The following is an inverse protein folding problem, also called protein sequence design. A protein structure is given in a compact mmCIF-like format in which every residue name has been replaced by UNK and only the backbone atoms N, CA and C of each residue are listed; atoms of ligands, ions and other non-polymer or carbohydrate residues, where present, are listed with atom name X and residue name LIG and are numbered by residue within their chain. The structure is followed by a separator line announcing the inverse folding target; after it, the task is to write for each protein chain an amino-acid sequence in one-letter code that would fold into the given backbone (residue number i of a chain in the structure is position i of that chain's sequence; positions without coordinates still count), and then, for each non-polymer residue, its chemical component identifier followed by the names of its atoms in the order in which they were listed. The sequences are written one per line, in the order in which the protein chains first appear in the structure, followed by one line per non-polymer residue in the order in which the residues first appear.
data_IF_375271092765
#
_entry.id   IF_375271092765
#
_cell.length_a   1.000
_cell.length_b   1.000
_cell.length_c   1.000
_cell.angle_alpha   90.00
_cell.angle_beta   90.00
_cell.angle_gamma   90.00
#
_symmetry.space_group_name_H-M   'P 1'
#
loop_
_entity.id
_entity.type
_entity.pdbx_description
1 polymer ?
#
# COMPACT_ATOMS: atom_id res chain seq x y z
N UNK A 1 -36.01 9.27 -17.44
CA UNK A 1 -34.40 10.50 -17.18
C UNK A 1 -34.28 9.17 -16.29
N UNK A 2 -32.94 9.76 -16.93
CA UNK A 2 -31.46 8.81 -16.55
C UNK A 2 -31.19 9.41 -15.02
N UNK A 3 -30.72 8.99 -14.34
CA UNK A 3 -29.64 9.25 -12.65
C UNK A 3 -28.90 8.61 -12.66
N UNK A 4 -27.95 9.54 -11.65
CA UNK A 4 -26.62 8.76 -11.74
C UNK A 4 -26.95 8.02 -10.07
N UNK A 5 -26.40 6.77 -10.25
CA UNK A 5 -26.28 5.36 -9.22
C UNK A 5 -25.12 5.05 -8.37
N UNK A 6 -25.11 3.97 -8.59
CA UNK A 6 -23.81 3.37 -7.97
C UNK A 6 -24.10 2.05 -8.42
N UNK A 7 -23.15 1.25 -9.14
CA UNK A 7 -23.70 -0.29 -9.45
C UNK A 7 -23.42 -1.04 -7.86
N UNK A 8 -24.40 -1.80 -7.27
CA UNK A 8 -24.17 -2.61 -6.22
C UNK A 8 -23.44 -3.83 -5.74
N UNK A 9 -22.95 -4.37 -7.42
CA UNK A 9 -21.91 -5.42 -7.61
C UNK A 9 -20.67 -5.08 -8.05
N UNK A 10 -20.13 -3.79 -8.47
CA UNK A 10 -18.76 -3.41 -8.85
C UNK A 10 -18.43 -1.89 -7.86
N UNK A 11 -19.32 -1.18 -7.46
CA UNK A 11 -19.41 0.12 -6.77
C UNK A 11 -19.15 1.12 -8.23
N UNK A 12 -18.89 0.83 -9.42
CA UNK A 12 -18.49 2.02 -10.42
C UNK A 12 -20.00 2.84 -10.66
N UNK A 13 -19.32 4.05 -10.99
CA UNK A 13 -20.53 5.13 -10.97
C UNK A 13 -21.55 5.19 -12.33
N UNK A 14 -22.87 4.69 -12.08
CA UNK A 14 -23.25 4.50 -13.86
C UNK A 14 -24.70 5.35 -13.78
N UNK A 15 -25.13 5.29 -15.26
CA UNK A 15 -26.71 6.58 -15.17
C UNK A 15 -27.67 4.82 -15.39
N UNK A 16 -28.69 5.07 -14.62
CA UNK A 16 -29.93 4.48 -14.69
C UNK A 16 -31.05 5.02 -15.31
N UNK A 17 -31.91 4.11 -15.68
CA UNK A 17 -33.06 5.13 -16.23
C UNK A 17 -34.01 4.86 -15.10
N UNK A 18 -34.94 5.99 -14.54
CA UNK A 18 -36.08 6.08 -13.67
C UNK A 18 -37.10 5.13 -14.19
N UNK A 19 -37.54 5.18 -15.29
CA UNK A 19 -38.67 4.15 -16.20
C UNK A 19 -38.16 2.47 -15.86
N UNK A 20 -37.60 2.41 -15.07
CA UNK A 20 -37.30 0.70 -15.10
C UNK A 20 -36.83 0.27 -14.12
N UNK A 21 -37.40 -1.08 -14.01
CA UNK A 21 -36.68 -1.73 -12.11
C UNK A 21 -35.40 -2.63 -12.17
N UNK A 22 -34.95 -2.64 -13.62
CA UNK A 22 -33.48 -3.57 -13.50
C UNK A 22 -32.83 -2.94 -14.67
N UNK A 23 -31.87 -3.35 -14.65
CA UNK A 23 -30.34 -2.82 -15.64
C UNK A 23 -28.89 -3.88 -15.43
N UNK A 24 -28.56 -3.55 -16.98
CA UNK A 24 -27.74 -4.24 -17.29
C UNK A 24 -26.17 -3.27 -16.58
N UNK A 25 -25.45 -3.93 -15.47
CA UNK A 25 -23.87 -2.66 -15.34
C UNK A 25 -23.36 -3.04 -16.38
N UNK A 26 -22.94 -1.92 -17.33
CA UNK A 26 -21.99 -1.39 -18.14
C UNK A 26 -20.30 -1.74 -18.06
N UNK A 27 -20.41 -2.10 -16.92
CA UNK A 27 -18.62 -2.75 -16.10
C UNK A 27 -18.32 -3.87 -15.83
N UNK A 28 -18.99 -4.62 -15.05
CA UNK A 28 -19.77 -5.94 -14.75
C UNK A 28 -20.62 -6.67 -15.22
N UNK A 29 -21.22 -6.41 -16.02
CA UNK A 29 -22.33 -6.93 -16.99
C UNK A 29 -23.40 -7.87 -16.52
N UNK A 30 -22.98 -7.80 -14.74
CA UNK A 30 -24.43 -8.45 -13.85
C UNK A 30 -25.43 -7.43 -13.97
N UNK A 31 -26.91 -7.88 -13.90
CA UNK A 31 -28.55 -7.71 -13.61
C UNK A 31 -28.15 -6.96 -12.67
N UNK A 32 -28.85 -5.67 -11.92
CA UNK A 32 -29.21 -4.95 -10.88
C UNK A 32 -30.32 -4.26 -11.44
N UNK A 33 -30.86 -3.91 -9.97
CA UNK A 33 -31.72 -3.36 -9.60
C UNK A 33 -31.25 -1.90 -9.66
N UNK A 34 -32.30 -0.98 -10.28
CA UNK A 34 -32.50 0.00 -9.87
C UNK A 34 -32.31 1.54 -8.72
N UNK A 35 -33.35 1.21 -7.93
CA UNK A 35 -33.80 1.41 -6.70
C UNK A 35 -32.34 1.08 -6.36
N UNK A 36 -31.71 -0.01 -5.71
CA UNK A 36 -30.58 -0.75 -4.86
C UNK A 36 -29.36 0.80 -5.56
N UNK A 37 -29.33 0.89 -7.14
CA UNK A 37 -28.46 1.62 -7.87
C UNK A 37 -28.74 2.95 -7.55
N UNK A 38 -30.13 3.71 -6.71
CA UNK A 38 -29.69 4.61 -6.24
C UNK A 38 -29.76 5.02 -4.77
N UNK A 39 -29.28 4.03 -4.66
CA UNK A 39 -29.36 4.18 -2.75
C UNK A 39 -30.44 3.98 -1.89
N UNK A 40 -31.91 3.63 -2.45
CA UNK A 40 -32.62 2.81 -1.69
C UNK A 40 -32.16 2.05 -0.74
N UNK A 41 -32.79 2.46 0.28
CA UNK A 41 -32.05 1.48 1.79
C UNK A 41 -32.93 0.56 1.86
N UNK A 42 -32.02 -0.94 1.42
CA UNK A 42 -32.38 -1.74 1.31
C UNK A 42 -33.82 -2.17 2.68
N UNK A 43 -34.79 -2.16 2.29
CA UNK A 43 -35.87 -3.01 3.55
C UNK A 43 -34.71 -4.29 3.81
N UNK A 44 -34.77 -4.14 5.36
CA UNK A 44 -33.58 -4.75 5.93
C UNK A 44 -34.38 -6.20 6.33
N UNK A 45 -34.46 -6.82 5.40
CA UNK A 45 -35.43 -8.57 5.37
C UNK A 45 -34.08 -8.74 7.11
N UNK A 46 -35.15 -9.05 8.09
CA UNK A 46 -34.26 -9.80 9.61
C UNK A 46 -33.72 -11.05 8.59
N UNK A 47 -32.75 -10.95 8.63
CA UNK A 47 -32.17 -12.78 8.14
C UNK A 47 -32.13 -13.72 9.17
N UNK A 48 -32.55 -14.34 9.12
CA UNK A 48 -32.73 -15.57 10.23
C UNK A 48 -31.66 -15.45 11.29
N UNK A 49 -31.99 -16.36 12.50
CA UNK A 49 -30.94 -16.08 13.68
C UNK A 49 -29.40 -17.06 13.07
N UNK A 50 -30.00 -18.33 12.09
CA UNK A 50 -29.22 -19.28 11.42
C UNK A 50 -28.35 -18.76 10.27
N UNK A 51 -28.56 -17.87 9.37
CA UNK A 51 -28.13 -17.23 8.60
C UNK A 51 -26.60 -16.26 9.12
N UNK A 52 -27.71 -15.24 10.19
CA UNK A 52 -26.67 -14.26 11.52
C UNK A 52 -25.40 -15.50 11.83
N UNK A 53 -25.94 -16.59 12.58
CA UNK A 53 -24.45 -17.18 12.81
C UNK A 53 -23.79 -17.85 11.61
N UNK A 54 -24.44 -18.01 10.94
CA UNK A 54 -23.39 -18.34 9.40
C UNK A 54 -22.53 -17.58 9.51
N UNK A 55 -22.94 -16.11 9.36
CA UNK A 55 -21.80 -14.88 8.71
C UNK A 55 -21.03 -14.96 9.89
N UNK A 56 -21.10 -15.35 11.13
CA UNK A 56 -20.17 -14.81 12.19
C UNK A 56 -19.67 -15.87 12.72
N UNK A 57 -19.89 -17.18 12.12
CA UNK A 57 -18.80 -18.36 12.07
C UNK A 57 -17.72 -18.12 10.83
N UNK A 58 -18.35 -17.52 9.65
CA UNK A 58 -17.15 -17.39 8.55
C UNK A 58 -16.47 -15.77 8.77
N UNK A 59 -16.63 -15.14 9.57
CA UNK A 59 -15.86 -14.08 10.13
C UNK A 59 -14.75 -14.29 11.08
N UNK A 60 -15.40 -15.41 11.81
CA UNK A 60 -14.34 -16.05 13.20
C UNK A 60 -13.60 -16.57 12.45
N UNK A 61 -14.02 -17.62 11.41
CA UNK A 61 -13.08 -18.77 10.63
C UNK A 61 -11.66 -17.50 10.00
N UNK A 62 -12.15 -16.72 9.08
CA UNK A 62 -11.57 -16.07 8.07
C UNK A 62 -10.30 -14.86 9.15
N UNK A 63 -10.76 -14.22 9.87
CA UNK A 63 -9.89 -13.73 11.38
C UNK A 63 -9.12 -14.62 11.54
N UNK A 64 -9.15 -16.06 12.03
CA UNK A 64 -8.67 -17.15 12.50
C UNK A 64 -7.27 -17.55 11.27
N UNK A 65 -7.82 -17.46 9.83
CA UNK A 65 -7.07 -17.60 9.21
C UNK A 65 -5.95 -16.72 9.05
N UNK A 66 -6.26 -15.24 8.74
CA UNK A 66 -5.63 -13.84 9.43
C UNK A 66 -4.32 -14.53 9.86
N UNK A 67 -4.32 -14.84 10.87
CA UNK A 67 -3.02 -15.11 11.99
C UNK A 67 -2.39 -16.54 11.07
N UNK A 68 -3.20 -17.78 11.24
CA UNK A 68 -2.32 -18.47 11.15
C UNK A 68 -1.39 -18.89 9.74
N UNK A 69 -2.32 -18.65 8.65
CA UNK A 69 -1.70 -17.72 7.13
C UNK A 69 -0.53 -16.59 6.73
N UNK A 70 -0.51 -16.03 8.25
CA UNK A 70 0.50 -14.69 8.16
C UNK A 70 1.86 -15.85 7.56
N UNK A 71 2.51 -15.30 6.71
CA UNK A 71 4.11 -15.73 6.68
C UNK A 71 4.68 -14.67 5.60
N UNK A 72 5.88 -14.64 6.24
CA UNK A 72 6.88 -13.68 5.92
C UNK A 72 6.39 -12.46 5.27
N UNK A 73 5.15 -11.79 5.99
CA UNK A 73 4.60 -10.77 5.44
C UNK A 73 5.29 -9.54 4.88
N UNK A 74 6.06 -9.10 5.13
CA UNK A 74 7.28 -8.11 4.79
C UNK A 74 8.19 -8.52 3.69
N UNK A 75 8.28 -9.50 3.11
CA UNK A 75 9.11 -10.26 2.17
C UNK A 75 8.66 -9.37 0.73
N UNK A 76 7.31 -9.15 0.11
CA UNK A 76 6.93 -8.46 -0.90
C UNK A 76 6.62 -6.93 -0.65
N UNK A 77 7.05 -6.48 0.60
CA UNK A 77 6.90 -5.34 0.90
C UNK A 77 7.85 -4.05 0.30
N UNK A 78 7.36 -3.91 -0.87
CA UNK A 78 8.52 -3.51 -2.27
C UNK A 78 7.69 -2.26 -2.85
N UNK A 79 8.20 -0.91 -3.61
CA UNK A 79 7.18 -0.06 -4.49
C UNK A 79 6.56 -0.95 -6.07
N UNK A 80 7.51 -1.90 -6.22
CA UNK A 80 6.82 -2.42 -7.20
C UNK A 80 6.05 -3.93 -7.24
N UNK A 81 6.05 -4.00 -6.02
CA UNK A 81 5.13 -5.66 -5.42
C UNK A 81 4.46 -5.45 -4.25
N UNK A 82 4.15 -4.22 -4.08
CA UNK A 82 3.21 -4.37 -2.41
C UNK A 82 2.13 -3.68 -2.80
N UNK A 83 1.65 -2.95 -4.15
CA UNK A 83 0.83 -2.72 -5.23
C UNK A 83 -0.64 -4.11 -5.49
N UNK A 84 0.50 -5.05 -6.18
CA UNK A 84 0.08 -6.24 -6.59
C UNK A 84 0.12 -7.37 -5.22
N UNK A 85 0.03 -7.45 -4.16
CA UNK A 85 0.38 -7.89 -3.35
C UNK A 85 -1.06 -7.61 -2.64
N UNK A 86 -0.75 -6.39 -2.39
CA UNK A 86 -2.22 -5.78 -1.77
C UNK A 86 -4.05 -6.04 -2.39
N UNK A 87 -3.57 -5.85 -3.45
CA UNK A 87 -4.95 -6.35 -4.29
C UNK A 87 -5.02 -7.65 -4.26
N UNK A 88 -4.24 -9.29 -4.31
CA UNK A 88 -4.28 -10.19 -4.07
C UNK A 88 -4.82 -10.57 -2.80
N UNK A 89 -3.81 -9.77 -1.51
CA UNK A 89 -4.64 -10.16 -0.50
C UNK A 89 -5.80 -9.11 0.01
N UNK A 90 -5.99 -8.21 -0.60
CA UNK A 90 -7.86 -7.60 -0.50
C UNK A 90 -8.84 -8.37 -1.40
N UNK A 91 -8.78 -9.11 -2.23
CA UNK A 91 -9.70 -9.94 -3.32
C UNK A 91 -9.70 -11.37 -2.54
N UNK A 92 -8.47 -11.92 -2.02
CA UNK A 92 -8.28 -13.25 -1.42
C UNK A 92 -9.25 -13.04 0.27
N UNK A 93 -9.77 -12.09 0.61
CA UNK A 93 -9.96 -11.92 1.81
C UNK A 93 -11.30 -11.01 1.79
N UNK A 94 -12.48 -11.50 0.39
CA UNK A 94 -13.81 -10.74 0.11
C UNK A 94 -14.67 -11.12 1.32
N UNK A 95 -14.70 -12.60 1.22
CA UNK A 95 -15.52 -13.56 1.99
C UNK A 95 -15.60 -12.71 3.92
N UNK A 96 -14.51 -12.45 4.75
CA UNK A 96 -14.16 -12.06 5.44
C UNK A 96 -14.92 -10.62 6.17
N UNK A 97 -14.66 -9.45 4.53
CA UNK A 97 -15.32 -8.38 4.37
C UNK A 97 -16.74 -8.25 4.35
N UNK A 98 -17.55 -9.39 3.70
CA UNK A 98 -19.50 -9.46 3.27
C UNK A 98 -19.20 -10.23 5.00
N UNK A 99 -18.74 -11.48 5.64
CA UNK A 99 -19.25 -11.66 6.87
C UNK A 99 -19.31 -10.38 7.71
N UNK A 100 -18.75 -9.81 7.79
CA UNK A 100 -18.28 -8.69 8.90
C UNK A 100 -19.11 -7.63 8.75
N UNK A 101 -19.67 -7.23 7.27
CA UNK A 101 -20.95 -6.39 6.82
C UNK A 101 -22.24 -7.13 7.15
N UNK A 102 -22.01 -7.94 6.82
CA UNK A 102 -23.69 -8.96 7.29
C UNK A 102 -23.99 -9.10 8.91
N UNK A 103 -22.84 -9.09 9.45
CA UNK A 103 -22.56 -9.05 11.38
C UNK A 103 -23.06 -7.90 11.60
N UNK A 104 -22.10 -6.43 11.02
CA UNK A 104 -22.74 -5.52 11.72
C UNK A 104 -24.00 -4.62 11.30
N UNK A 105 -24.84 -5.17 9.88
CA UNK A 105 -25.91 -4.80 9.48
C UNK A 105 -27.17 -5.28 10.34
N UNK A 106 -26.84 -6.32 10.96
CA UNK A 106 -27.98 -7.13 11.20
C UNK A 106 -28.00 -7.77 12.60
N UNK A 107 -27.17 -7.31 13.53
CA UNK A 107 -27.25 -7.18 15.15
C UNK A 107 -27.64 -6.69 15.32
N UNK A 108 -28.24 -6.60 17.10
CA UNK A 108 -28.94 -5.34 17.54
C UNK A 108 -27.87 -4.32 18.33
N UNK A 109 -26.65 -5.44 18.34
CA UNK A 109 -25.47 -4.86 19.18
C UNK A 109 -24.17 -4.98 18.54
N UNK A 110 -24.25 -4.66 17.04
CA UNK A 110 -23.25 -4.53 16.22
C UNK A 110 -21.73 -4.31 16.59
N UNK A 111 -21.58 -3.40 17.61
CA UNK A 111 -20.26 -3.64 18.37
C UNK A 111 -19.96 -4.62 19.36
N UNK A 112 -20.53 -4.83 19.92
CA UNK A 112 -20.77 -6.17 21.25
C UNK A 112 -19.92 -7.36 20.20
N UNK A 113 -20.13 -7.68 18.86
CA UNK A 113 -20.07 -8.78 17.89
C UNK A 113 -18.71 -8.38 17.18
N UNK A 114 -18.72 -7.06 16.96
CA UNK A 114 -17.09 -7.07 16.54
C UNK A 114 -16.43 -7.45 17.23
N UNK A 115 -16.21 -6.77 18.67
CA UNK A 115 -15.92 -6.94 19.96
C UNK A 115 -15.35 -8.47 19.88
N UNK A 116 -16.25 -9.33 19.72
CA UNK A 116 -15.99 -10.64 20.04
C UNK A 116 -15.18 -11.35 18.98
N UNK A 117 -15.17 -10.85 17.67
CA UNK A 117 -14.56 -11.15 16.40
C UNK A 117 -13.42 -11.28 16.93
N UNK A 118 -13.10 -9.87 17.31
CA UNK A 118 -11.74 -8.69 17.19
C UNK A 118 -11.04 -9.80 18.89
N UNK A 119 -11.92 -10.44 19.71
CA UNK A 119 -10.75 -10.84 20.69
C UNK A 119 -10.49 -12.35 20.16
N UNK A 120 -11.52 -13.06 19.19
CA UNK A 120 -11.17 -13.77 18.81
C UNK A 120 -9.71 -14.08 17.89
N UNK A 121 -9.15 -12.87 17.50
CA UNK A 121 -8.41 -12.51 16.32
C UNK A 121 -6.94 -12.79 17.38
N UNK A 122 -7.74 -11.94 18.23
CA UNK A 122 -6.31 -11.73 19.65
C UNK A 122 -5.97 -12.79 20.27
N UNK A 123 -7.09 -13.44 20.57
CA UNK A 123 -6.72 -15.19 21.36
C UNK A 123 -5.86 -15.77 20.54
N UNK A 124 -6.14 -15.64 19.12
CA UNK A 124 -5.57 -17.04 18.13
C UNK A 124 -4.29 -16.56 17.75
N UNK A 125 -3.84 -15.35 18.05
CA UNK A 125 -2.34 -14.65 17.97
C UNK A 125 -1.96 -15.24 19.21
N UNK A 126 -2.68 -14.56 20.22
CA UNK A 126 -1.82 -15.01 21.43
C UNK A 126 -1.39 -16.51 21.81
N UNK A 127 -2.16 -17.56 21.20
CA UNK A 127 -1.95 -18.70 21.33
C UNK A 127 -1.14 -19.33 20.40
N UNK A 128 -0.94 -18.45 19.20
CA UNK A 128 0.17 -18.98 18.52
C UNK A 128 1.61 -18.82 18.70
N UNK A 129 1.35 -17.56 19.68
CA UNK A 129 2.82 -16.73 19.81
C UNK A 129 3.42 -17.61 21.38
N UNK A 130 2.38 -18.08 21.72
CA UNK A 130 2.40 -19.35 23.68
C UNK A 130 3.49 -20.08 23.23
N UNK A 131 2.82 -20.94 21.79
CA UNK A 131 3.46 -22.19 21.22
C UNK A 131 5.05 -21.63 20.55
N UNK A 132 5.50 -20.90 20.75
CA UNK A 132 6.64 -20.66 20.43
C UNK A 132 7.51 -20.39 21.46
N UNK A 133 8.46 -21.53 21.62
CA UNK A 133 9.60 -21.13 22.83
C UNK A 133 10.63 -20.40 23.10
N UNK A 134 11.64 -20.15 21.55
CA UNK A 134 12.87 -19.02 21.59
C UNK A 134 11.81 -17.49 21.73
N UNK A 135 11.96 -16.72 22.52
CA UNK A 135 11.88 -15.17 22.88
C UNK A 135 11.99 -14.54 21.24
N UNK A 136 13.29 -14.49 20.53
CA UNK A 136 13.79 -14.27 19.59
C UNK A 136 12.65 -14.56 18.62
N UNK A 137 12.24 -15.96 18.32
CA UNK A 137 11.32 -16.25 17.09
C UNK A 137 9.83 -15.76 17.95
N UNK A 138 9.44 -15.53 18.77
CA UNK A 138 8.16 -15.36 19.25
C UNK A 138 7.89 -13.70 18.86
N UNK A 139 9.37 -13.05 19.67
CA UNK A 139 9.24 -11.27 19.21
C UNK A 139 8.90 -11.03 17.82
N UNK A 140 9.78 -12.11 16.61
CA UNK A 140 9.98 -11.86 15.52
C UNK A 140 8.29 -12.32 14.67
N UNK A 141 7.92 -13.05 15.12
CA UNK A 141 6.39 -13.81 14.73
C UNK A 141 5.62 -12.77 15.10
N UNK A 142 5.74 -11.76 16.32
CA UNK A 142 4.63 -10.57 16.66
C UNK A 142 5.21 -9.54 15.80
N UNK A 143 5.97 -9.26 15.45
CA UNK A 143 6.51 -7.97 14.61
C UNK A 143 5.24 -9.08 13.30
N UNK A 144 5.83 -10.21 12.67
CA UNK A 144 5.08 -9.96 11.59
C UNK A 144 3.56 -10.37 11.45
N UNK A 145 3.02 -10.10 12.33
CA UNK A 145 1.14 -10.17 13.06
C UNK A 145 1.49 -8.27 12.83
N UNK A 146 1.81 -7.48 13.82
CA UNK A 146 2.13 -6.26 13.57
C UNK A 146 2.11 -5.35 12.30
N UNK A 147 2.91 -6.42 11.29
CA UNK A 147 3.02 -5.87 10.24
C UNK A 147 1.79 -6.37 9.14
N UNK A 148 1.27 -7.27 9.58
CA UNK A 148 0.19 -8.01 8.30
C UNK A 148 -1.09 -7.37 9.39
N UNK A 149 -0.72 -6.84 9.39
CA UNK A 149 -2.59 -6.09 10.58
C UNK A 149 -2.28 -4.67 10.34
N UNK A 150 -1.41 -3.82 10.13
CA UNK A 150 -0.89 -2.51 9.63
C UNK A 150 -0.87 -1.73 8.42
N UNK A 151 -0.37 -3.18 7.43
CA UNK A 151 0.07 -3.18 6.25
C UNK A 151 -1.07 -3.37 5.22
N UNK A 152 -1.91 -4.63 5.80
CA UNK A 152 -2.73 -5.65 4.88
C UNK A 152 -3.91 -5.14 5.38
N UNK A 153 -4.59 -5.73 6.50
CA UNK A 153 -5.71 -6.10 7.13
C UNK A 153 -6.27 -4.60 7.21
N UNK A 154 -5.59 -4.05 7.82
CA UNK A 154 -6.55 -2.15 8.63
C UNK A 154 -6.63 -1.66 6.78
N UNK A 155 -5.94 -1.64 6.13
CA UNK A 155 -5.71 -0.98 5.16
C UNK A 155 -6.98 -1.90 3.66
N UNK A 156 -6.87 -3.00 4.27
CA UNK A 156 -8.37 -3.60 3.15
C UNK A 156 -9.22 -3.39 3.54
N UNK A 157 -9.76 -3.43 5.17
CA UNK A 157 -10.95 -2.85 5.80
C UNK A 157 -11.35 -1.61 5.26
N UNK A 158 -10.43 -0.39 5.42
CA UNK A 158 -10.37 0.57 5.26
C UNK A 158 -11.04 1.08 3.70
N UNK A 159 -10.40 0.39 2.80
CA UNK A 159 -10.64 0.28 1.24
C UNK A 159 -11.92 -0.20 1.15
N UNK A 160 -12.42 -1.50 1.42
CA UNK A 160 -13.73 -2.00 1.79
C UNK A 160 -14.94 -0.96 2.00
N UNK A 161 -15.81 -0.72 1.30
CA UNK A 161 -17.12 0.59 1.70
C UNK A 161 -18.43 0.17 2.29
N UNK A 162 -17.91 -0.01 3.29
CA UNK A 162 -18.58 -0.58 4.25
C UNK A 162 -18.90 0.30 5.63
N UNK A 163 -19.57 0.26 6.47
CA UNK A 163 -20.40 0.65 7.68
C UNK A 163 -19.11 -0.03 9.02
N UNK A 164 -18.80 -1.06 8.87
CA UNK A 164 -18.33 -1.88 9.54
C UNK A 164 -17.24 -1.07 10.12
N UNK A 165 -16.44 -0.84 8.98
CA UNK A 165 -14.98 -0.82 8.55
C UNK A 165 -14.30 0.10 9.75
N UNK A 166 -15.24 1.34 9.83
CA UNK A 166 -13.74 2.24 11.49
C UNK A 166 -13.85 1.67 12.35
N UNK A 167 -15.40 1.39 12.88
CA UNK A 167 -15.86 0.57 14.29
C UNK A 167 -14.53 -0.46 14.27
N UNK A 168 -14.92 -1.51 13.49
CA UNK A 168 -14.13 -2.83 13.83
C UNK A 168 -12.64 -2.23 13.42
N UNK A 169 -12.00 -1.19 12.85
CA UNK A 169 -10.68 -1.50 12.87
C UNK A 169 -10.23 -0.29 14.04
N UNK A 170 -10.90 0.60 14.72
CA UNK A 170 -10.68 0.86 16.13
C UNK A 170 -10.79 -0.15 16.81
N UNK A 171 -11.96 -0.63 17.44
CA UNK A 171 -11.88 -1.68 17.73
C UNK A 171 -10.57 -2.87 18.12
N UNK A 172 -10.06 -3.36 16.91
CA UNK A 172 -8.88 -4.02 16.58
C UNK A 172 -7.46 -3.39 17.69
N UNK A 173 -7.24 -2.70 16.74
CA UNK A 173 -5.73 -1.58 16.83
C UNK A 173 -6.06 -1.16 18.26
N UNK A 174 -6.97 -1.05 18.78
CA UNK A 174 -7.34 -0.38 20.53
C UNK A 174 -6.88 -1.81 21.16
N UNK A 175 -7.29 -2.88 21.08
CA UNK A 175 -7.21 -4.07 21.38
C UNK A 175 -5.70 -4.30 21.47
N UNK A 176 -5.31 -4.57 20.32
CA UNK A 176 -4.18 -5.31 19.68
C UNK A 176 -2.79 -4.15 20.66
N UNK A 177 -3.20 -2.66 20.49
CA UNK A 177 -2.04 -1.96 21.46
C UNK A 177 -1.93 -2.92 22.59
N UNK A 178 -3.41 -2.38 23.25
CA UNK A 178 -2.75 -2.91 24.71
C UNK A 178 -2.53 -4.13 25.18
N UNK A 179 -2.54 -5.08 24.40
CA UNK A 179 -2.43 -6.67 24.52
C UNK A 179 -0.88 -7.18 24.48
N UNK A 180 -0.59 -6.66 22.97
CA UNK A 180 0.45 -6.93 22.75
C UNK A 180 1.89 -5.38 23.13
N UNK A 181 1.44 -4.90 23.66
CA UNK A 181 2.02 -3.11 23.72
C UNK A 181 2.56 -2.70 22.66
N UNK A 182 1.88 -2.70 21.90
CA UNK A 182 2.12 -2.01 20.57
C UNK A 182 1.54 -0.67 20.06
N UNK A 183 2.04 0.25 19.29
CA UNK A 183 1.36 1.63 18.76
C UNK A 183 1.64 1.63 16.94
N UNK A 184 -0.18 0.09 16.98
CA UNK A 184 0.03 0.23 15.72
C UNK A 184 -1.23 1.70 15.27
N UNK A 185 -0.92 2.08 13.97
CA UNK A 185 -2.74 2.97 13.67
C UNK A 185 -3.29 2.82 12.52
N UNK A 186 -4.22 3.61 12.30
CA UNK A 186 -5.34 3.21 10.66
C UNK A 186 -4.87 3.95 9.80
N UNK A 187 -3.56 3.22 9.18
CA UNK A 187 -2.62 3.46 7.66
C UNK A 187 -3.91 2.78 6.46
N UNK A 188 -4.05 3.87 5.81
CA UNK A 188 -5.07 3.69 4.31
C UNK A 188 -4.04 2.60 3.60
N UNK A 189 -4.56 2.70 2.39
CA UNK A 189 -3.46 2.03 1.28
C UNK A 189 -2.71 3.00 0.11
N UNK A 190 -3.94 4.26 0.74
CA UNK A 190 -2.87 5.53 0.25
C UNK A 190 -1.88 5.90 1.13
N UNK A 191 -2.25 5.79 2.23
CA UNK A 191 -1.09 6.46 3.43
C UNK A 191 0.09 5.68 3.26
N UNK A 192 -0.18 4.06 2.69
CA UNK A 192 1.51 3.03 2.68
C UNK A 192 1.90 3.73 1.51
N UNK A 193 1.23 3.25 0.30
CA UNK A 193 1.16 3.50 -0.83
C UNK A 193 2.20 4.57 -0.79
N UNK A 194 1.79 6.02 -0.74
CA UNK A 194 2.76 7.15 -0.69
C UNK A 194 4.12 7.40 0.04
N UNK A 195 3.89 6.13 1.25
CA UNK A 195 4.98 5.65 1.97
C UNK A 195 6.22 5.59 0.98
N UNK A 196 5.86 4.85 -0.27
CA UNK A 196 6.62 4.65 -1.19
C UNK A 196 7.00 5.33 -2.21
N UNK A 197 6.42 6.78 -2.09
CA UNK A 197 6.39 7.53 -3.23
C UNK A 197 7.76 8.37 -2.87
N UNK A 198 8.46 8.51 -3.34
CA UNK A 198 10.22 8.56 -3.52
C UNK A 198 10.52 10.26 -3.13
N UNK A 199 10.78 10.59 -1.87
CA UNK A 199 11.35 11.42 -1.53
C UNK A 199 12.72 11.86 -2.15
N UNK A 200 12.77 12.42 -3.30
CA UNK A 200 14.58 13.37 -3.81
C UNK A 200 14.83 12.42 -4.18
N UNK A 201 15.99 12.67 -5.80
CA UNK A 201 17.27 12.16 -6.08
C UNK A 201 18.04 12.39 -5.44
N UNK A 202 18.37 11.44 -4.20
CA UNK A 202 19.73 11.00 -3.53
C UNK A 202 21.27 11.31 -4.12
N UNK A 203 21.50 11.15 -5.11
CA UNK A 203 22.59 11.40 -5.52
C UNK A 203 22.70 12.41 -5.98
N UNK A 204 21.80 13.38 -6.77
CA UNK A 204 21.58 14.44 -7.55
C UNK A 204 21.80 15.38 -6.10
N UNK A 205 20.71 15.43 -5.05
CA UNK A 205 20.48 16.22 -3.96
C UNK A 205 21.85 16.07 -3.22
N UNK A 206 22.88 14.61 -2.88
CA UNK A 206 24.15 14.99 -2.48
C UNK A 206 24.79 15.36 -3.35
N UNK A 207 25.22 15.64 -4.44
CA UNK A 207 25.84 16.51 -5.43
C UNK A 207 26.08 17.95 -4.86
N UNK A 208 24.22 18.41 -5.41
CA UNK A 208 23.79 19.54 -5.33
C UNK A 208 24.48 20.25 -3.85
N UNK A 209 23.86 19.52 -2.93
CA UNK A 209 24.49 20.20 -1.44
C UNK A 209 25.71 19.71 -1.57
N UNK A 210 26.90 19.26 -1.50
CA UNK A 210 28.38 18.93 -1.35
C UNK A 210 29.09 19.77 -2.20
N UNK A 211 28.32 20.20 -3.32
CA UNK A 211 28.53 21.50 -4.05
C UNK A 211 28.35 22.96 -3.97
N UNK A 212 28.04 23.66 -2.89
CA UNK A 212 27.51 24.21 -2.53
C UNK A 212 25.85 25.09 -2.96
N UNK A 213 25.58 24.43 -3.62
CA UNK A 213 24.06 24.96 -4.63
C UNK A 213 22.89 24.99 -3.82
N UNK A 214 22.82 23.99 -2.62
CA UNK A 214 21.41 24.09 -1.89
C UNK A 214 20.71 22.76 -2.39
N UNK A 215 19.50 22.59 -1.63
CA UNK A 215 18.38 21.49 -2.19
C UNK A 215 17.47 21.75 -2.60
N UNK A 216 17.31 23.32 -3.26
CA UNK A 216 16.56 23.54 -3.78
C UNK A 216 16.97 24.45 -5.48
N UNK A 217 17.91 23.76 -5.87
CA UNK A 217 18.58 24.80 -7.26
C UNK A 217 17.73 23.99 -8.38
N UNK A 218 18.18 24.84 -9.27
CA UNK A 218 16.92 24.94 -10.66
C UNK A 218 17.11 23.52 -11.69
N UNK A 219 18.78 22.63 -11.90
CA UNK A 219 19.21 21.53 -12.15
C UNK A 219 18.25 20.68 -11.41
N UNK A 220 18.19 20.58 -9.97
CA UNK A 220 17.51 19.73 -9.27
C UNK A 220 15.87 19.57 -9.66
N UNK A 221 15.46 20.44 -9.97
CA UNK A 221 13.76 20.62 -9.66
C UNK A 221 13.72 20.20 -11.72
N UNK A 222 14.76 20.24 -12.02
CA UNK A 222 14.29 19.61 -13.51
C UNK A 222 14.74 18.13 -13.71
N UNK A 223 15.85 17.69 -12.89
CA UNK A 223 16.29 16.29 -13.06
C UNK A 223 15.24 15.53 -12.36
N UNK A 224 14.21 16.01 -10.94
CA UNK A 224 13.23 15.46 -10.75
C UNK A 224 11.91 15.37 -11.45
N UNK A 225 11.52 16.77 -12.16
CA UNK A 225 10.43 16.67 -13.34
C UNK A 225 11.06 16.02 -14.07
N UNK A 226 12.20 15.87 -15.34
CA UNK A 226 12.12 14.17 -15.91
C UNK A 226 11.73 12.84 -15.35
N UNK A 227 12.74 12.87 -14.14
CA UNK A 227 12.12 11.58 -13.26
C UNK A 227 10.85 11.11 -13.01
N UNK A 228 9.94 11.97 -13.14
CA UNK A 228 8.62 11.62 -12.63
C UNK A 228 7.41 12.05 -13.38
N UNK A 229 8.04 12.88 -14.77
CA UNK A 229 7.53 12.67 -16.09
C UNK A 229 7.75 11.90 -17.24
N UNK A 230 8.59 11.32 -17.19
CA UNK A 230 9.52 10.36 -18.09
C UNK A 230 9.81 9.19 -17.81
N UNK A 231 10.55 9.28 -16.71
CA UNK A 231 11.17 8.08 -16.38
C UNK A 231 9.99 6.94 -15.39
N UNK A 232 9.14 7.74 -14.66
CA UNK A 232 7.85 6.77 -14.31
C UNK A 232 6.60 6.83 -15.50
N UNK A 233 6.88 7.28 -16.22
CA UNK A 233 5.54 6.74 -17.40
C UNK A 233 5.95 5.58 -18.52
N UNK A 234 7.18 5.02 -18.10
CA UNK A 234 7.43 3.31 -19.08
C UNK A 234 7.45 2.05 -18.03
N UNK A 235 7.42 0.96 -18.11
CA UNK A 235 7.21 0.12 -17.16
C UNK A 235 9.00 -0.21 -16.91
N UNK A 236 10.09 0.05 -18.16
CA UNK A 236 11.51 -0.04 -18.44
C UNK A 236 12.18 1.18 -17.22
N UNK A 237 11.54 2.51 -17.55
CA UNK A 237 11.89 3.17 -16.46
C UNK A 237 11.47 3.33 -15.42
N UNK A 238 10.40 2.81 -14.55
CA UNK A 238 10.31 2.55 -13.63
C UNK A 238 10.83 1.43 -12.77
N UNK A 239 11.40 0.15 -13.49
CA UNK A 239 12.03 -0.65 -13.20
C UNK A 239 13.95 0.10 -12.84
N UNK A 240 14.31 1.15 -13.67
CA UNK A 240 15.21 1.16 -13.18
C UNK A 240 15.28 2.29 -12.25
N UNK A 241 14.30 3.61 -12.34
CA UNK A 241 14.21 4.52 -11.18
C UNK A 241 14.43 2.87 -10.02
N UNK A 242 13.42 2.41 -10.08
CA UNK A 242 13.02 1.35 -8.89
C UNK A 242 14.81 0.97 -8.15
N UNK A 243 15.28 0.45 -9.28
CA UNK A 243 17.00 -0.15 -8.78
C UNK A 243 17.39 1.37 -8.11
N UNK A 244 17.57 2.05 -8.59
CA UNK A 244 18.35 3.24 -8.39
C UNK A 244 17.88 3.80 -6.86
N UNK A 245 16.25 3.63 -6.33
CA UNK A 245 16.35 3.59 -4.78
C UNK A 245 16.70 2.37 -3.86
N UNK A 246 17.13 1.62 -3.98
CA UNK A 246 17.57 0.60 -3.88
C UNK A 246 19.16 0.69 -3.16
N UNK A 247 19.67 1.11 -3.93
CA UNK A 247 21.37 1.47 -3.87
C UNK A 247 21.66 2.78 -3.33
N UNK A 248 21.18 3.73 -4.07
CA UNK A 248 21.47 4.99 -3.87
C UNK A 248 21.43 5.64 -2.48
N UNK A 249 21.08 5.95 -1.74
CA UNK A 249 21.04 5.85 -0.31
C UNK A 249 22.56 5.46 0.18
N UNK A 250 22.45 3.55 0.21
CA UNK A 250 23.83 3.84 0.20
C UNK A 250 24.94 4.07 -0.55
N UNK A 251 25.24 4.22 -1.94
CA UNK A 251 26.16 5.05 -2.43
C UNK A 251 26.59 6.37 -1.99
N UNK A 252 25.23 7.30 -1.47
CA UNK A 252 25.60 8.40 -0.81
C UNK A 252 26.15 8.37 0.78
N UNK A 253 25.84 7.45 0.89
CA UNK A 253 26.90 7.22 2.49
C UNK A 253 28.16 6.75 2.17
N UNK A 254 28.23 5.72 1.19
CA UNK A 254 29.76 5.62 1.34
C UNK A 254 30.62 6.90 0.65
N UNK A 255 30.40 7.33 -0.68
CA UNK A 255 30.89 8.73 -0.87
C UNK A 255 31.08 9.79 -0.19
N UNK A 256 30.12 10.03 0.95
CA UNK A 256 30.44 10.82 1.82
C UNK A 256 31.73 11.02 3.27
N UNK A 257 31.60 9.31 3.57
CA UNK A 257 32.56 9.13 4.45
C UNK A 257 34.30 8.98 3.10
N UNK A 258 33.80 9.53 2.21
CA UNK A 258 35.30 9.70 0.99
C UNK A 258 36.30 11.02 1.86
N UNK A 259 37.44 10.83 1.84
CA UNK A 259 38.04 11.88 2.34
C UNK A 259 38.36 12.88 0.86
N UNK A 260 37.80 12.38 0.22
CA UNK A 260 37.54 13.35 -1.82
C UNK A 260 36.16 13.10 -2.30
N UNK A 261 35.28 13.28 -1.28
CA UNK A 261 34.22 13.32 -1.87
C UNK A 261 33.17 14.36 -2.40
N UNK A 262 34.35 15.56 -2.06
CA UNK A 262 33.56 16.93 -3.13
C UNK A 262 34.29 16.84 -4.31
N UNK A 263 35.23 15.93 -4.59
CA UNK A 263 35.84 15.80 -6.17
C UNK A 263 35.02 14.98 -6.35
N UNK A 264 34.18 13.33 -6.09
CA UNK A 264 33.50 12.73 -6.39
C UNK A 264 32.27 13.69 -7.07
N UNK A 265 31.94 14.73 -6.22
CA UNK A 265 30.58 15.08 -6.65
C UNK A 265 30.60 16.02 -7.57
N UNK A 266 32.08 16.69 -7.44
CA UNK A 266 32.28 17.43 -8.63
C UNK A 266 32.30 16.91 -9.87
N UNK A 267 32.87 15.49 -9.73
CA UNK A 267 33.42 14.65 -11.67
C UNK A 267 31.38 14.54 -11.77
N UNK A 268 30.81 14.12 -10.72
CA UNK A 268 29.36 13.15 -10.89
C UNK A 268 28.68 14.71 -11.52
N UNK A 269 28.37 16.07 -11.51
CA UNK A 269 28.14 16.74 -11.47
C UNK A 269 28.47 17.47 -13.18
N UNK A 270 29.74 17.52 -13.42
CA UNK A 270 30.25 18.10 -14.58
C UNK A 270 29.94 16.82 -15.96
N UNK A 271 30.50 15.43 -15.83
CA UNK A 271 30.66 14.71 -16.16
C UNK A 271 29.19 14.00 -16.48
N UNK A 272 27.77 13.31 -15.67
CA UNK A 272 26.74 13.23 -15.55
C UNK A 272 25.33 14.21 -15.73
N UNK A 273 25.37 15.39 -14.70
CA UNK A 273 24.38 15.90 -14.25
C UNK A 273 24.23 17.05 -15.70
N UNK A 274 25.37 17.42 -15.72
CA UNK A 274 25.47 19.24 -16.38
C UNK A 274 24.89 17.96 -18.03
N UNK A 275 25.74 16.94 -18.48
CA UNK A 275 24.75 16.68 -20.10
C UNK A 275 23.91 15.99 -19.73
N UNK A 276 23.13 15.72 -18.58
CA UNK A 276 21.65 15.08 -18.76
C UNK A 276 20.69 16.45 -18.67
N UNK A 277 21.12 17.74 -17.94
CA UNK A 277 20.27 18.66 -18.05
C UNK A 277 20.25 19.41 -19.41
N UNK A 278 21.25 19.60 -20.41
CA UNK A 278 21.40 19.89 -21.72
C UNK A 278 19.96 18.97 -22.43
N UNK A 279 20.60 17.39 -22.17
CA UNK A 279 19.63 16.36 -23.48
C UNK A 279 18.49 16.72 -22.57
N UNK A 280 17.80 17.28 -21.58
CA UNK A 280 16.67 17.34 -20.90
C UNK A 280 16.01 18.41 -21.85
N UNK A 281 16.65 19.28 -21.74
CA UNK A 281 16.46 20.66 -22.35
C UNK A 281 16.13 20.72 -23.92
N UNK A 282 17.17 20.04 -24.35
CA UNK A 282 16.90 19.87 -25.63
C UNK A 282 16.10 18.62 -26.31
N UNK A 283 15.24 18.24 -25.37
CA UNK A 283 14.08 17.28 -26.02
C UNK A 283 14.55 16.36 -25.96
N UNK A 284 15.81 15.65 -25.78
CA UNK A 284 16.68 14.18 -25.99
C UNK A 284 16.73 13.60 -24.52
N UNK A 285 15.24 13.00 -24.29
CA UNK A 285 14.96 12.33 -23.13
C UNK A 285 15.45 10.84 -23.50
N UNK A 286 15.48 10.04 -24.29
CA UNK A 286 16.00 9.35 -24.80
C UNK A 286 17.38 9.11 -24.02
N UNK A 287 18.11 9.57 -24.89
CA UNK A 287 19.70 10.35 -24.49
C UNK A 287 19.56 10.11 -22.87
N UNK A 288 19.22 11.38 -22.54
CA UNK A 288 19.01 11.32 -21.26
C UNK A 288 19.03 10.31 -20.30
N UNK A 289 17.93 9.16 -20.19
CA UNK A 289 17.90 8.08 -19.67
C UNK A 289 19.12 7.32 -20.31
N UNK A 290 20.17 7.31 -21.07
CA UNK A 290 21.13 6.28 -21.11
C UNK A 290 21.77 6.81 -20.40
N UNK A 291 22.32 8.41 -20.58
CA UNK A 291 23.53 8.83 -19.57
C UNK A 291 23.43 8.74 -17.93
N UNK A 292 21.99 8.82 -17.37
CA UNK A 292 21.52 8.44 -15.92
C UNK A 292 21.69 7.05 -15.78
N UNK A 293 21.72 6.14 -16.63
CA UNK A 293 21.86 4.80 -16.44
C UNK A 293 23.23 4.46 -16.42
N UNK A 294 24.26 5.05 -17.30
CA UNK A 294 25.62 4.82 -16.99
C UNK A 294 25.83 5.42 -16.05
N UNK A 295 25.74 6.49 -15.29
CA UNK A 295 26.21 7.34 -14.04
C UNK A 295 25.84 6.05 -12.97
N UNK A 296 24.32 5.63 -12.67
CA UNK A 296 23.85 4.78 -11.54
C UNK A 296 24.70 3.37 -11.99
N UNK A 297 25.01 2.32 -12.94
CA UNK A 297 26.06 1.82 -13.04
C UNK A 297 27.27 1.95 -12.28
N UNK A 298 27.94 2.62 -13.08
CA UNK A 298 28.73 2.95 -12.41
C UNK A 298 29.48 3.33 -11.17
N UNK A 299 28.67 4.06 -10.43
CA UNK A 299 27.98 4.30 -9.06
C UNK A 299 28.37 2.99 -8.58
N UNK A 300 26.86 2.29 -8.55
CA UNK A 300 27.06 0.35 -8.15
C UNK A 300 28.05 -0.16 -8.22
N UNK A 301 28.99 -0.33 -9.24
CA UNK A 301 30.52 -0.68 -9.06
C UNK A 301 31.38 0.07 -8.74
N UNK A 302 31.40 0.88 -8.40
CA UNK A 302 32.66 1.90 -7.26
C UNK A 302 32.39 1.48 -6.02
N UNK A 303 30.73 1.58 -5.67
CA UNK A 303 31.01 1.30 -4.24
C UNK A 303 29.23 0.88 -3.74
N UNK A 304 29.71 -0.55 -4.41
CA UNK A 304 28.48 -1.23 -4.22
C UNK A 304 29.34 -3.31 -4.06
N UNK A 305 30.30 -3.32 -4.39
CA UNK A 305 31.40 -4.49 -4.56
C UNK A 305 32.74 -4.51 -3.85
N UNK A 306 32.67 -3.90 -3.24
CA UNK A 306 33.70 -3.70 -1.92
C UNK A 306 33.10 -4.49 -0.43
N UNK A 307 33.88 -5.55 -0.17
CA UNK A 307 33.64 -5.88 0.67
C UNK A 307 35.17 -5.85 1.16
#
# INVERSE_FOLDING_TARGET
MFREGTCPKCHQVIQVPDDREKVICMYCGEEIRVDEALGAKEEVKEIDREAYQEYFDIARNELEQVILTCYNPMENFKKNLYEGEFEAYYAGRRALFEALDQVYRNDENPEESLQKLVEHLIQTAQDELQEIRFKGRRTQRQLDYNFLISVYLVPSMMKYPAEFSEPFADCLIKQWNRTFQTSLGKATYDDINKGFRRKLCYITTAVCEGLDKGSDCAELELLKAYRDQYMEATPEGRAMVDEYYDIAPTIVKRIEKDADSRKVYQELYEDYLVPCIHLIQDGQYEACRDTYQEMVLELKNRYMHQN
#
